data_IF_695703663825
#
_entry.id   IF_695703663825
#
_cell.length_a   1.000
_cell.length_b   1.000
_cell.length_c   1.000
_cell.angle_alpha   90.00
_cell.angle_beta   90.00
_cell.angle_gamma   90.00
#
_symmetry.space_group_name_H-M   'P 1'
#
loop_
_entity.id
_entity.type
_entity.pdbx_description
1 polymer ?
#
# COMPACT_ATOMS: atom_id res chain seq x y z
N UNK A 1 37.19 -93.61 13.76
CA UNK A 1 36.03 -93.85 12.95
C UNK A 1 35.14 -92.38 12.70
N UNK A 2 35.55 -91.62 11.64
CA UNK A 2 34.40 -91.48 10.30
C UNK A 2 34.04 -90.47 11.38
N UNK A 3 33.71 -89.05 10.73
CA UNK A 3 33.52 -88.65 9.14
C UNK A 3 33.19 -87.26 9.20
N UNK A 4 33.91 -86.54 8.44
CA UNK A 4 33.34 -85.55 7.16
C UNK A 4 31.95 -84.80 7.57
N UNK A 5 31.95 -83.67 7.43
CA UNK A 5 30.96 -83.02 6.85
C UNK A 5 31.27 -81.38 6.28
N UNK A 6 31.34 -80.93 5.38
CA UNK A 6 31.30 -79.92 4.14
C UNK A 6 30.31 -79.20 4.81
N UNK A 7 30.71 -78.03 4.91
CA UNK A 7 29.38 -76.88 4.85
C UNK A 7 29.77 -75.37 3.98
N UNK A 8 29.82 -75.73 3.32
CA UNK A 8 29.59 -74.61 2.19
C UNK A 8 29.53 -72.86 2.34
N UNK A 9 30.48 -71.91 2.65
CA UNK A 9 30.56 -70.33 3.06
C UNK A 9 29.39 -69.87 1.69
N UNK A 10 28.86 -69.31 1.64
CA UNK A 10 27.48 -68.28 1.16
C UNK A 10 27.97 -66.67 1.34
N UNK A 11 28.68 -66.90 0.61
CA UNK A 11 29.07 -65.56 0.78
C UNK A 11 28.04 -64.77 -0.06
N UNK A 12 27.32 -64.34 0.84
CA UNK A 12 26.32 -63.04 0.00
C UNK A 12 26.56 -61.79 0.00
N UNK A 13 27.29 -61.06 -1.29
CA UNK A 13 27.88 -59.57 -0.95
C UNK A 13 26.46 -58.97 -1.35
N UNK A 14 25.96 -58.44 -0.53
CA UNK A 14 24.63 -57.08 -0.90
C UNK A 14 25.65 -55.91 -0.97
N UNK A 15 25.51 -55.63 -2.41
CA UNK A 15 26.00 -54.23 -3.35
C UNK A 15 24.68 -53.36 -2.16
N UNK A 16 25.43 -53.15 -1.57
CA UNK A 16 24.01 -51.33 -1.33
C UNK A 16 24.52 -50.92 -2.33
N UNK A 17 23.53 -50.26 -3.38
CA UNK A 17 23.67 -49.16 -4.67
C UNK A 17 22.95 -48.27 -3.60
N UNK A 18 23.64 -47.03 -2.87
CA UNK A 18 23.87 -46.12 -2.39
C UNK A 18 23.24 -44.83 -3.72
N UNK A 19 22.11 -45.12 -3.86
CA UNK A 19 20.95 -44.02 -4.50
C UNK A 19 21.52 -42.65 -4.12
N UNK A 20 22.60 -42.03 -4.19
CA UNK A 20 22.87 -40.88 -4.08
C UNK A 20 22.08 -39.73 -4.73
N UNK A 21 20.95 -39.23 -4.71
CA UNK A 21 19.72 -38.85 -4.85
C UNK A 21 20.38 -37.42 -4.70
N UNK A 22 21.24 -37.28 -5.92
CA UNK A 22 21.53 -35.34 -5.89
C UNK A 22 20.36 -34.84 -5.98
N UNK A 23 19.94 -33.81 -5.05
CA UNK A 23 19.06 -33.35 -4.89
C UNK A 23 19.86 -31.76 -5.61
N UNK A 24 19.24 -31.76 -7.01
CA UNK A 24 19.71 -30.75 -7.72
C UNK A 24 18.56 -29.51 -7.09
N UNK A 25 19.39 -28.75 -6.06
CA UNK A 25 19.10 -27.57 -5.55
C UNK A 25 18.67 -26.54 -6.93
N UNK A 26 17.69 -26.85 -7.34
CA UNK A 26 17.37 -25.62 -8.47
C UNK A 26 17.99 -24.51 -7.97
N UNK A 27 18.01 -23.78 -8.84
CA UNK A 27 18.51 -22.34 -8.83
C UNK A 27 17.37 -21.55 -8.20
N UNK A 28 17.00 -21.04 -7.53
CA UNK A 28 15.79 -20.33 -6.64
C UNK A 28 16.39 -18.97 -7.76
N UNK A 29 15.49 -18.17 -8.79
CA UNK A 29 15.57 -16.93 -9.18
C UNK A 29 14.57 -15.99 -8.04
N UNK A 30 15.72 -15.24 -7.22
CA UNK A 30 14.80 -14.07 -6.55
C UNK A 30 15.29 -12.91 -7.03
N UNK A 31 13.97 -12.12 -7.02
CA UNK A 31 14.24 -10.74 -7.31
C UNK A 31 13.32 -9.68 -6.40
N UNK A 32 14.33 -8.30 -6.21
CA UNK A 32 13.65 -7.84 -5.26
C UNK A 32 12.88 -6.15 -6.14
N UNK A 33 12.00 -5.61 -5.65
CA UNK A 33 11.13 -4.54 -6.11
C UNK A 33 11.17 -3.61 -5.44
N UNK A 34 11.29 -1.99 -4.98
CA UNK A 34 11.05 -1.12 -4.31
C UNK A 34 9.98 -0.81 -4.33
N UNK A 35 8.52 -1.58 -3.71
CA UNK A 35 7.54 -1.14 -3.91
C UNK A 35 7.04 0.40 -3.74
N UNK A 36 7.44 1.51 -2.89
CA UNK A 36 7.24 2.51 -2.48
C UNK A 36 8.00 3.64 -3.57
N UNK A 37 8.93 2.96 -4.34
CA UNK A 37 9.71 3.73 -5.44
C UNK A 37 8.44 3.27 -6.73
N UNK A 38 7.79 2.58 -6.60
CA UNK A 38 7.07 1.77 -7.72
C UNK A 38 5.80 2.92 -8.07
N UNK A 39 5.23 2.71 -6.59
CA UNK A 39 3.99 3.64 -6.56
C UNK A 39 4.47 5.07 -6.81
N UNK A 40 5.94 5.91 -6.36
CA UNK A 40 5.90 7.23 -6.67
C UNK A 40 6.26 7.34 -7.84
N UNK A 41 6.83 6.28 -8.90
CA UNK A 41 6.95 6.93 -10.49
C UNK A 41 5.93 6.54 -11.44
N UNK A 42 4.32 5.97 -10.71
CA UNK A 42 3.30 5.68 -11.66
C UNK A 42 2.55 6.60 -12.09
N UNK A 43 2.44 6.67 -12.87
CA UNK A 43 1.57 8.10 -13.88
C UNK A 43 0.09 8.09 -13.10
N UNK A 44 -0.66 6.70 -12.54
CA UNK A 44 -1.66 6.70 -12.64
C UNK A 44 -1.65 6.91 -11.25
N UNK A 45 -0.59 7.24 -10.20
CA UNK A 45 -0.88 7.53 -8.65
C UNK A 45 -0.57 8.95 -8.91
N UNK A 46 0.08 9.90 -9.83
CA UNK A 46 -0.52 11.46 -10.06
C UNK A 46 -1.58 11.53 -10.41
N UNK A 47 -2.23 10.88 -11.11
CA UNK A 47 -3.70 11.33 -11.80
C UNK A 47 -4.78 10.85 -10.56
N UNK A 48 -4.28 9.92 -10.11
CA UNK A 48 -5.90 9.67 -8.53
C UNK A 48 -5.39 10.61 -7.76
N UNK A 49 -4.11 11.20 -7.32
CA UNK A 49 -4.03 12.50 -6.54
C UNK A 49 -5.01 13.95 -7.21
N UNK A 50 -4.88 13.96 -8.88
CA UNK A 50 -5.80 15.04 -9.06
C UNK A 50 -7.33 14.83 -9.53
N UNK A 51 -7.67 13.33 -9.30
CA UNK A 51 -8.51 13.37 -9.39
C UNK A 51 -9.36 13.48 -7.94
N UNK A 52 -8.39 12.75 -6.92
CA UNK A 52 -9.29 13.30 -5.39
C UNK A 52 -9.10 14.86 -4.59
N UNK A 53 -8.36 15.61 -5.34
CA UNK A 53 -8.19 16.80 -5.28
C UNK A 53 -9.78 17.83 -5.92
N UNK A 54 -9.90 17.36 -7.48
CA UNK A 54 -11.05 17.91 -8.12
C UNK A 54 -11.96 17.04 -7.19
N UNK A 55 -12.21 15.84 -6.68
CA UNK A 55 -13.43 15.56 -6.30
C UNK A 55 -13.75 16.08 -4.48
N UNK A 56 -12.61 16.37 -4.11
CA UNK A 56 -12.96 17.11 -2.93
C UNK A 56 -12.66 18.68 -2.84
N UNK A 57 -12.51 19.47 -4.29
CA UNK A 57 -12.57 20.71 -4.15
C UNK A 57 -13.87 21.47 -3.20
N UNK A 58 -14.56 21.13 -3.65
CA UNK A 58 -15.76 21.71 -3.11
C UNK A 58 -15.80 21.91 -1.72
N UNK A 59 -16.23 20.71 -1.44
CA UNK A 59 -16.30 20.19 0.05
C UNK A 59 -15.10 21.04 1.18
N UNK A 60 -13.78 21.15 0.42
CA UNK A 60 -12.73 22.04 0.94
C UNK A 60 -13.09 23.41 1.04
N UNK A 61 -13.86 23.75 -0.22
CA UNK A 61 -14.01 25.33 -0.50
C UNK A 61 -14.78 25.32 0.75
N UNK A 62 -16.19 25.07 1.00
CA UNK A 62 -17.02 25.06 2.42
C UNK A 62 -16.42 24.64 3.53
N UNK A 63 -15.53 24.14 4.01
CA UNK A 63 -15.20 24.00 5.35
C UNK A 63 -13.90 25.49 5.32
N UNK A 64 -13.50 26.01 4.18
CA UNK A 64 -12.43 27.23 4.19
C UNK A 64 -13.60 28.34 4.49
N UNK A 65 -14.93 28.34 3.49
CA UNK A 65 -15.78 29.36 4.30
C UNK A 65 -16.70 29.17 5.61
N UNK A 66 -16.74 28.22 6.13
CA UNK A 66 -17.13 28.32 7.58
C UNK A 66 -16.29 28.50 8.81
N UNK A 67 -14.70 28.16 8.12
CA UNK A 67 -13.76 28.61 8.98
C UNK A 67 -13.81 30.08 8.82
N UNK A 68 -14.18 30.73 7.91
CA UNK A 68 -13.89 32.25 7.91
C UNK A 68 -15.60 33.00 8.16
N UNK A 69 -16.36 32.51 8.35
CA UNK A 69 -17.55 32.93 8.78
C UNK A 69 -17.53 32.36 10.33
N UNK A 70 -16.97 31.52 10.95
CA UNK A 70 -16.60 31.47 12.71
C UNK A 70 -15.56 32.36 13.11
N UNK A 71 -14.46 32.94 12.22
CA UNK A 71 -14.26 33.55 12.43
C UNK A 71 -14.47 35.25 12.72
N UNK A 72 -15.11 35.40 11.77
CA UNK A 72 -15.39 36.77 11.67
C UNK A 72 -16.89 36.61 12.35
N UNK A 73 -17.74 36.17 12.76
CA UNK A 73 -18.79 36.46 13.93
C UNK A 73 -18.00 36.38 15.23
N UNK A 74 -17.14 35.76 15.77
CA UNK A 74 -16.22 35.65 16.48
C UNK A 74 -15.65 37.35 17.22
N UNK A 75 -14.88 37.75 15.60
CA UNK A 75 -14.27 39.02 15.95
C UNK A 75 -15.54 39.87 16.39
N UNK A 76 -16.84 39.91 15.16
CA UNK A 76 -17.42 40.85 15.54
C UNK A 76 -18.21 40.93 16.86
N UNK A 77 -18.52 39.68 17.54
CA UNK A 77 -18.87 39.57 18.94
C UNK A 77 -17.74 40.44 20.14
N UNK A 78 -16.36 40.02 19.54
CA UNK A 78 -15.32 40.75 20.49
C UNK A 78 -15.32 42.43 20.47
N UNK A 79 -15.58 42.90 19.40
CA UNK A 79 -15.29 44.00 18.74
C UNK A 79 -16.80 44.73 19.30
N UNK A 80 -18.01 44.08 18.85
CA UNK A 80 -19.12 44.97 19.13
C UNK A 80 -20.50 45.03 20.14
N UNK A 81 -19.98 43.20 21.17
CA UNK A 81 -20.83 43.44 22.52
C UNK A 81 -21.06 43.96 23.12
N UNK A 82 -20.02 45.10 23.68
CA UNK A 82 -20.83 46.47 24.21
C UNK A 82 -21.89 47.50 23.49
N UNK A 83 -21.81 47.16 22.58
CA UNK A 83 -23.02 48.16 21.79
C UNK A 83 -24.31 46.90 21.69
N UNK A 84 -24.41 45.60 21.74
CA UNK A 84 -25.04 45.23 21.53
C UNK A 84 -26.36 44.49 22.76
N UNK A 85 -27.11 44.86 22.54
CA UNK A 85 -28.59 43.73 23.18
C UNK A 85 -27.86 42.53 23.78
N UNK A 86 -28.78 41.79 24.96
CA UNK A 86 -28.63 40.47 24.78
C UNK A 86 -29.25 39.13 24.29
N UNK A 87 -30.26 39.66 23.75
CA UNK A 87 -30.74 39.40 21.98
C UNK A 87 -29.93 38.83 21.25
N UNK A 88 -29.19 39.81 20.75
CA UNK A 88 -27.85 39.62 19.61
C UNK A 88 -27.33 39.41 19.90
N UNK A 89 -26.46 39.12 21.25
CA UNK A 89 -25.49 38.24 21.68
C UNK A 89 -25.49 36.78 21.53
N UNK A 90 -27.05 36.45 22.10
CA UNK A 90 -27.64 35.12 22.31
C UNK A 90 -27.46 34.49 20.81
N UNK A 91 -28.43 35.40 19.71
CA UNK A 91 -28.19 35.24 18.71
C UNK A 91 -26.69 34.47 17.45
N UNK A 92 -25.86 35.93 18.24
CA UNK A 92 -24.48 35.76 17.76
C UNK A 92 -23.68 34.45 18.46
N UNK A 93 -24.03 33.94 19.63
CA UNK A 93 -23.68 32.63 20.03
C UNK A 93 -23.95 31.76 19.24
N UNK A 94 -25.50 31.51 18.93
CA UNK A 94 -25.90 30.28 18.53
C UNK A 94 -25.80 30.47 17.23
N UNK A 95 -25.68 30.83 16.69
CA UNK A 95 -25.10 31.27 15.17
C UNK A 95 -23.35 30.47 15.03
N UNK A 96 -22.48 31.18 15.97
CA UNK A 96 -21.57 31.07 15.76
C UNK A 96 -21.30 29.19 16.30
N UNK A 97 -22.07 28.55 17.84
CA UNK A 97 -21.87 27.65 17.89
C UNK A 97 -22.35 26.56 16.29
N UNK A 98 -23.71 27.22 15.94
CA UNK A 98 -24.47 25.89 14.45
C UNK A 98 -22.77 25.93 13.49
N UNK A 99 -22.39 27.02 13.24
CA UNK A 99 -21.15 26.97 12.05
C UNK A 99 -20.03 25.81 12.57
N UNK A 100 -19.72 26.17 13.96
CA UNK A 100 -18.95 25.20 14.46
C UNK A 100 -19.44 24.01 14.35
N UNK A 101 -20.53 23.61 14.64
CA UNK A 101 -20.60 22.48 14.58
C UNK A 101 -20.88 21.75 13.45
N UNK A 102 -21.45 22.68 11.87
CA UNK A 102 -21.04 22.21 10.54
C UNK A 102 -19.95 21.55 10.14
N UNK A 103 -19.08 22.97 10.84
CA UNK A 103 -17.50 22.82 10.42
C UNK A 103 -16.86 21.31 10.81
N UNK A 104 -17.27 20.94 12.22
CA UNK A 104 -16.75 19.21 12.75
C UNK A 104 -17.15 18.29 11.97
N UNK A 105 -18.88 18.47 11.69
CA UNK A 105 -19.11 17.47 11.01
C UNK A 105 -19.07 17.36 9.72
N UNK A 106 -19.19 18.39 8.90
CA UNK A 106 -18.57 18.23 7.05
C UNK A 106 -16.79 17.34 7.14
N UNK A 107 -16.02 18.35 8.26
CA UNK A 107 -14.79 17.97 8.48
C UNK A 107 -14.64 16.99 8.40
N UNK A 108 -15.53 15.92 9.63
CA UNK A 108 -15.08 14.46 9.58
C UNK A 108 -15.69 13.51 8.43
N UNK A 109 -16.88 14.66 7.93
CA UNK A 109 -17.28 13.46 6.71
C UNK A 109 -16.36 13.95 5.50
N UNK A 110 -15.88 14.73 5.14
CA UNK A 110 -14.40 14.92 4.04
C UNK A 110 -13.60 14.06 4.90
N UNK A 111 -13.42 14.27 6.12
CA UNK A 111 -11.77 13.51 5.94
C UNK A 111 -12.12 11.47 5.72
N UNK A 112 -12.97 11.22 6.07
CA UNK A 112 -14.15 9.94 6.25
C UNK A 112 -13.91 9.42 4.76
N UNK A 113 -14.27 10.33 4.19
CA UNK A 113 -14.64 10.00 2.40
C UNK A 113 -13.79 10.00 1.61
N UNK A 114 -12.83 10.63 1.40
CA UNK A 114 -11.36 11.25 0.90
C UNK A 114 -10.81 10.09 1.73
N UNK A 115 -10.41 9.41 2.85
CA UNK A 115 -9.41 8.27 3.23
C UNK A 115 -10.00 7.07 2.42
N UNK A 116 -11.57 6.85 2.69
CA UNK A 116 -12.04 5.55 1.73
C UNK A 116 -11.41 5.70 0.44
N UNK A 117 -11.96 7.05 -0.34
CA UNK A 117 -11.31 7.41 -1.75
C UNK A 117 -9.75 6.30 -1.98
N UNK A 118 -9.00 7.51 -1.06
CA UNK A 118 -7.71 7.23 -1.30
C UNK A 118 -7.14 5.29 -1.04
N UNK A 119 -7.68 5.06 -0.15
CA UNK A 119 -7.46 3.96 -0.22
C UNK A 119 -8.15 2.73 -1.53
N UNK A 120 -9.17 3.06 -1.85
CA UNK A 120 -10.06 2.20 -3.03
C UNK A 120 -9.01 2.81 -4.20
N UNK A 121 -8.48 3.70 -4.65
CA UNK A 121 -7.50 3.98 -5.41
C UNK A 121 -6.29 3.47 -5.07
N UNK A 122 -5.85 3.81 -3.90
CA UNK A 122 -4.35 3.08 -3.88
C UNK A 122 -4.48 1.40 -3.87
N UNK A 123 -5.80 0.73 -3.49
CA UNK A 123 -5.37 -0.72 -3.54
C UNK A 123 -5.94 -1.09 -5.03
N UNK A 124 -6.40 -0.75 -6.19
CA UNK A 124 -6.69 -0.59 -7.70
C UNK A 124 -5.21 -0.74 -8.21
N UNK A 125 -4.35 0.48 -8.00
CA UNK A 125 -3.18 0.73 -7.93
C UNK A 125 -1.80 -0.72 -7.67
N UNK A 126 -2.17 -0.78 -6.30
CA UNK A 126 -1.42 -1.74 -5.84
C UNK A 126 -2.15 -3.62 -6.57
N UNK A 127 -3.12 -3.94 -6.88
CA UNK A 127 -3.49 -5.06 -7.96
C UNK A 127 -2.68 -4.75 -8.99
N UNK A 128 -2.57 -3.48 -9.77
CA UNK A 128 -1.80 -3.35 -10.78
C UNK A 128 -0.42 -4.03 -10.79
N UNK A 129 0.15 -3.47 -9.61
CA UNK A 129 1.37 -3.59 -9.72
C UNK A 129 1.68 -5.13 -9.35
N UNK A 130 0.57 -6.01 -8.39
CA UNK A 130 0.88 -7.50 -8.47
C UNK A 130 0.63 -8.39 -9.65
N UNK A 131 -0.20 -7.69 -10.54
CA UNK A 131 -0.38 -8.01 -11.79
C UNK A 131 0.49 -8.55 -12.77
N UNK A 132 1.63 -6.78 -12.82
CA UNK A 132 2.90 -6.34 -13.70
C UNK A 132 4.23 -7.68 -12.99
N UNK A 133 4.32 -7.49 -11.27
CA UNK A 133 4.85 -8.78 -10.70
C UNK A 133 4.89 -9.58 -11.24
N UNK A 134 3.73 -10.43 -11.27
CA UNK A 134 3.16 -11.94 -11.47
C UNK A 134 3.57 -12.07 -12.89
N UNK A 135 3.35 -11.13 -13.95
CA UNK A 135 3.89 -11.33 -15.32
C UNK A 135 5.07 -11.23 -15.98
N UNK A 136 6.04 -10.33 -14.93
CA UNK A 136 7.07 -10.48 -15.35
C UNK A 136 8.25 -11.83 -14.11
N UNK A 137 7.51 -12.18 -13.08
CA UNK A 137 8.25 -13.39 -12.69
C UNK A 137 8.09 -14.85 -13.51
N UNK A 138 6.43 -14.65 -14.12
CA UNK A 138 6.35 -16.02 -14.99
C UNK A 138 7.15 -15.94 -16.40
N UNK A 139 7.48 -15.15 -16.75
CA UNK A 139 8.12 -14.62 -18.10
C UNK A 139 9.22 -14.45 -17.68
N UNK A 140 10.39 -13.92 -16.66
CA UNK A 140 11.69 -14.23 -16.28
C UNK A 140 11.88 -15.55 -15.03
N UNK A 141 10.96 -16.32 -15.33
CA UNK A 141 11.36 -17.37 -14.16
C UNK A 141 11.55 -17.25 -12.91
N UNK A 142 11.09 -16.33 -12.41
CA UNK A 142 11.13 -16.09 -11.06
C UNK A 142 10.71 -16.94 -9.92
N UNK A 143 11.18 -17.34 -9.06
CA UNK A 143 10.27 -18.06 -7.77
C UNK A 143 9.71 -17.12 -7.03
N UNK A 144 10.92 -16.02 -6.46
CA UNK A 144 10.10 -15.73 -5.50
C UNK A 144 10.39 -14.00 -5.76
N UNK A 145 9.28 -13.29 -5.23
CA UNK A 145 10.10 -11.44 -5.34
C UNK A 145 9.83 -10.83 -3.99
N UNK A 146 10.93 -10.43 -3.32
CA UNK A 146 11.02 -9.61 -2.09
C UNK A 146 10.77 -8.39 -2.17
N UNK A 147 10.01 -7.90 -1.07
CA UNK A 147 10.23 -5.97 -0.99
C UNK A 147 11.49 -5.66 -0.68
N UNK A 148 12.41 -4.46 -1.33
CA UNK A 148 13.52 -4.48 -1.13
C UNK A 148 14.17 -3.57 -0.21
N UNK A 149 13.43 -3.12 1.06
CA UNK A 149 13.42 -2.72 2.34
C UNK A 149 13.59 -3.78 3.26
N UNK A 150 12.98 -5.32 2.94
CA UNK A 150 13.25 -6.72 3.92
C UNK A 150 14.69 -7.13 3.52
N UNK A 151 15.40 -6.52 2.63
CA UNK A 151 16.69 -7.14 1.92
C UNK A 151 17.84 -6.26 2.17
N UNK A 152 18.94 -6.81 3.14
CA UNK A 152 20.17 -6.45 3.46
C UNK A 152 21.04 -5.86 2.35
N UNK A 153 21.19 -6.98 1.14
CA UNK A 153 22.10 -6.95 0.05
C UNK A 153 21.32 -7.68 -1.01
N UNK A 154 21.43 -7.14 -2.12
CA UNK A 154 20.81 -7.83 -3.64
C UNK A 154 21.52 -7.05 -4.74
N UNK A 155 22.43 -8.36 -5.50
CA UNK A 155 22.76 -7.80 -6.66
C UNK A 155 21.96 -7.08 -7.83
N UNK A 156 22.21 -5.89 -8.02
CA UNK A 156 21.83 -4.52 -9.57
C UNK A 156 20.60 -5.61 -10.34
N UNK A 157 21.07 -6.76 -11.13
CA UNK A 157 20.82 -7.60 -11.64
C UNK A 157 19.27 -7.83 -11.58
N UNK A 158 18.84 -8.56 -9.99
CA UNK A 158 17.78 -9.04 -9.37
C UNK A 158 16.81 -7.59 -8.83
N UNK A 159 17.10 -6.46 -9.28
CA UNK A 159 16.02 -5.70 -8.88
C UNK A 159 15.53 -4.96 -10.31
N UNK A 160 14.12 -5.64 -10.09
CA UNK A 160 12.61 -5.56 -11.08
C UNK A 160 12.10 -4.19 -10.84
N UNK A 161 12.27 -3.34 -10.09
CA UNK A 161 11.65 -2.11 -10.11
C UNK A 161 11.21 -1.13 -10.92
N UNK A 162 12.38 -0.98 -12.06
CA UNK A 162 11.89 -0.45 -13.26
C UNK A 162 11.30 -1.08 -14.16
N UNK A 163 11.08 -2.03 -14.38
CA UNK A 163 10.62 -3.35 -15.28
C UNK A 163 8.76 -3.26 -14.83
N UNK A 164 8.96 -3.03 -13.68
CA UNK A 164 7.59 -3.10 -12.40
C UNK A 164 6.69 -1.82 -13.01
N UNK A 165 7.69 -0.74 -13.17
CA UNK A 165 7.17 0.51 -13.23
C UNK A 165 6.39 0.46 -14.57
N UNK A 166 7.50 0.00 -15.43
CA UNK A 166 7.25 0.39 -16.99
C UNK A 166 6.16 -0.57 -17.79
N UNK A 167 5.95 -1.56 -17.15
CA UNK A 167 4.77 -2.80 -17.46
C UNK A 167 3.32 -1.75 -16.75
N UNK A 168 3.35 -1.59 -15.53
CA UNK A 168 2.26 -1.13 -14.89
C UNK A 168 1.99 0.15 -15.88
N UNK A 169 2.67 0.71 -16.10
CA UNK A 169 2.45 2.55 -16.90
C UNK A 169 1.74 1.93 -18.22
N UNK A 170 1.57 0.63 -18.88
CA UNK A 170 1.29 0.09 -20.23
C UNK A 170 -0.20 0.11 -19.99
N UNK A 171 -0.48 -0.74 -18.36
CA UNK A 171 -1.90 -0.96 -18.26
C UNK A 171 -2.67 -0.12 -17.55
N UNK A 172 -3.78 0.31 -18.22
CA UNK A 172 -4.57 1.68 -18.40
C UNK A 172 -5.77 1.02 -17.87
#
# INVERSE_FOLDING_TARGET
MKKLFKSIALATVASGALLTSSAMAADQKIAVVNFQEVMSQLPQTAAVMQSLEAEFKDAKAELAQLEKDIKYYQEKKQRDSSLMSKKEIEELDTKIATYYQDYQVKGKDLQQKAGARQNEETNKIVALVRQAIDGIAAKSKIDLVLEQKAVVFAKPDSNITSQVVEQVSKLN
#
